data_IF_529613826664
#
_entry.id   IF_529613826664
#
_cell.length_a   1.000
_cell.length_b   1.000
_cell.length_c   1.000
_cell.angle_alpha   90.00
_cell.angle_beta   90.00
_cell.angle_gamma   90.00
#
_symmetry.space_group_name_H-M   'P 1'
#
loop_
_entity.id
_entity.type
_entity.pdbx_description
1 polymer ?
#
# COMPACT_ATOMS: atom_id res chain seq x y z
N UNK A 1 -48.91 61.21 24.32
CA UNK A 1 -49.93 59.95 24.47
C UNK A 1 -49.73 58.63 23.98
N UNK A 2 -49.08 57.72 24.48
CA UNK A 2 -49.21 56.38 23.83
C UNK A 2 -47.69 56.04 23.01
N UNK A 3 -46.58 55.85 24.15
CA UNK A 3 -46.24 54.37 24.84
C UNK A 3 -46.47 53.52 23.97
N UNK A 4 -45.42 52.44 23.45
CA UNK A 4 -45.08 51.35 23.15
C UNK A 4 -43.42 51.16 23.05
N UNK A 5 -42.29 50.82 24.00
CA UNK A 5 -41.47 49.85 23.32
C UNK A 5 -42.25 48.38 23.94
N UNK A 6 -42.28 47.18 23.92
CA UNK A 6 -40.58 47.28 23.67
C UNK A 6 -40.60 45.88 22.63
N UNK A 7 -40.51 45.84 21.54
CA UNK A 7 -40.53 44.56 20.46
C UNK A 7 -39.22 44.21 20.30
N UNK A 8 -38.10 45.20 20.59
CA UNK A 8 -37.00 44.40 20.67
C UNK A 8 -36.15 43.01 21.43
N UNK A 9 -37.22 42.36 22.09
CA UNK A 9 -36.69 41.51 23.55
C UNK A 9 -36.66 39.75 22.70
N UNK A 10 -37.58 39.93 21.75
CA UNK A 10 -38.19 38.58 20.68
C UNK A 10 -37.23 38.36 19.80
N UNK A 11 -36.30 38.83 19.33
CA UNK A 11 -35.25 38.81 18.00
C UNK A 11 -33.94 38.45 18.59
N UNK A 12 -33.96 38.61 19.71
CA UNK A 12 -32.35 38.38 20.26
C UNK A 12 -31.97 37.10 20.62
N UNK A 13 -32.65 35.87 20.69
CA UNK A 13 -32.80 34.52 21.01
C UNK A 13 -32.78 33.85 19.64
N UNK A 14 -33.18 33.97 18.37
CA UNK A 14 -32.74 33.04 17.47
C UNK A 14 -31.74 33.19 16.22
N UNK A 15 -30.78 34.87 17.12
CA UNK A 15 -29.78 34.19 16.57
C UNK A 15 -28.01 34.27 17.25
N UNK A 16 -28.27 33.36 18.37
CA UNK A 16 -27.57 32.70 19.38
C UNK A 16 -27.32 31.20 19.66
N UNK A 17 -28.54 30.76 18.34
CA UNK A 17 -28.27 29.07 17.69
C UNK A 17 -27.61 29.10 16.97
N UNK A 18 -27.31 29.73 16.15
CA UNK A 18 -25.82 29.39 15.32
C UNK A 18 -24.48 30.13 15.61
N UNK A 19 -24.39 29.84 16.62
CA UNK A 19 -23.24 29.38 16.68
C UNK A 19 -22.62 28.39 17.03
N UNK A 20 -22.91 27.19 16.07
CA UNK A 20 -22.03 26.05 16.26
C UNK A 20 -20.58 26.56 16.14
N UNK A 21 -19.82 26.34 17.66
CA UNK A 21 -18.00 26.28 17.44
C UNK A 21 -17.86 25.75 16.19
N UNK A 22 -17.25 26.33 15.11
CA UNK A 22 -16.29 25.47 14.41
C UNK A 22 -15.61 24.36 15.23
N UNK A 23 -16.06 22.84 14.60
CA UNK A 23 -15.43 21.91 14.36
C UNK A 23 -14.38 22.13 13.92
N UNK A 24 -13.39 22.80 14.60
CA UNK A 24 -12.06 22.37 14.09
C UNK A 24 -11.57 21.22 13.42
N UNK A 25 -11.99 20.53 12.79
CA UNK A 25 -11.36 19.64 12.03
C UNK A 25 -9.78 20.03 12.13
N UNK A 26 -9.87 19.09 13.50
CA UNK A 26 -7.88 18.69 13.49
C UNK A 26 -8.23 17.53 11.88
N UNK A 27 -7.77 18.39 11.35
CA UNK A 27 -6.90 17.63 9.94
C UNK A 27 -5.60 17.09 10.59
N UNK A 28 -6.06 15.72 10.93
CA UNK A 28 -5.33 14.78 11.36
C UNK A 28 -4.22 14.62 10.06
N UNK A 29 -2.98 15.45 10.58
CA UNK A 29 -1.85 15.15 9.51
C UNK A 29 -1.68 13.50 9.58
N UNK A 30 -2.22 13.17 8.60
CA UNK A 30 -1.36 11.09 8.34
C UNK A 30 -0.03 11.29 8.77
N UNK A 31 0.05 11.05 10.03
CA UNK A 31 1.73 11.05 10.22
C UNK A 31 2.28 9.99 9.44
N UNK A 32 2.77 10.42 8.11
CA UNK A 32 3.64 9.77 6.77
C UNK A 32 4.79 9.00 8.05
N UNK A 33 4.41 7.33 7.73
CA UNK A 33 5.60 6.71 8.69
C UNK A 33 6.74 7.10 7.86
N UNK A 34 7.83 6.76 8.41
CA UNK A 34 9.25 7.46 8.14
C UNK A 34 9.74 6.50 6.60
N UNK A 35 9.91 6.95 5.79
CA UNK A 35 10.50 6.21 4.16
C UNK A 35 11.26 4.91 5.08
N UNK A 36 10.76 3.79 4.74
CA UNK A 36 11.32 2.62 4.60
C UNK A 36 13.08 2.73 4.18
N UNK A 37 14.04 2.80 5.40
CA UNK A 37 16.06 2.79 5.23
C UNK A 37 16.41 1.49 4.27
N UNK A 38 17.28 1.68 3.81
CA UNK A 38 17.98 0.35 2.88
C UNK A 38 18.19 -0.76 3.66
N UNK A 39 18.48 -0.71 4.83
CA UNK A 39 18.54 -1.98 5.99
C UNK A 39 17.83 -2.39 6.13
N UNK A 40 16.35 -1.84 6.35
CA UNK A 40 14.77 -2.58 6.60
C UNK A 40 14.76 -3.05 5.84
N UNK A 41 14.88 -2.52 4.17
CA UNK A 41 14.49 -3.66 2.70
C UNK A 41 15.47 -4.81 2.44
N UNK A 42 16.67 -4.77 3.23
CA UNK A 42 17.38 -5.56 3.35
C UNK A 42 16.86 -6.66 4.38
N UNK A 43 16.78 -6.33 5.19
CA UNK A 43 16.19 -7.44 6.57
C UNK A 43 14.76 -8.11 5.79
N UNK A 44 14.12 -7.57 4.92
CA UNK A 44 12.59 -8.00 4.72
C UNK A 44 13.14 -8.90 3.32
N UNK A 45 14.21 -8.65 2.72
CA UNK A 45 14.47 -9.02 1.71
C UNK A 45 15.20 -10.91 2.02
N UNK A 46 16.02 -10.63 3.22
CA UNK A 46 16.71 -12.13 4.01
C UNK A 46 15.58 -13.02 4.41
N UNK A 47 14.14 -12.34 4.94
CA UNK A 47 13.34 -12.60 5.96
C UNK A 47 12.32 -13.35 5.00
N UNK A 48 12.57 -12.70 3.55
CA UNK A 48 11.50 -13.37 2.50
C UNK A 48 12.10 -14.84 1.46
N UNK A 49 13.51 -14.63 1.90
CA UNK A 49 14.08 -15.54 1.02
C UNK A 49 14.78 -16.95 2.09
N UNK A 50 14.64 -16.73 3.63
CA UNK A 50 14.62 -17.46 4.90
C UNK A 50 13.38 -18.54 4.64
N UNK A 51 12.41 -17.65 5.00
CA UNK A 51 10.54 -17.82 4.23
C UNK A 51 10.57 -19.21 3.65
N UNK A 52 11.17 -18.44 2.43
CA UNK A 52 11.03 -19.39 0.98
C UNK A 52 11.68 -20.81 1.57
N UNK A 53 13.10 -20.81 1.45
CA UNK A 53 13.73 -21.74 2.15
C UNK A 53 13.34 -22.86 3.29
N UNK A 54 12.55 -22.59 4.27
CA UNK A 54 12.30 -23.30 5.15
C UNK A 54 10.63 -23.78 4.95
N UNK A 55 9.89 -22.92 4.33
CA UNK A 55 8.59 -23.34 4.21
C UNK A 55 8.20 -24.19 2.97
N UNK A 56 8.77 -23.97 2.16
CA UNK A 56 8.47 -23.85 0.31
C UNK A 56 8.63 -25.68 0.64
N UNK A 57 8.26 -26.57 0.29
CA UNK A 57 8.08 -27.71 -0.11
C UNK A 57 9.29 -28.18 -0.88
N UNK A 58 9.83 -27.72 -1.82
CA UNK A 58 11.06 -27.60 -3.26
C UNK A 58 11.18 -26.36 -3.55
N UNK A 59 11.81 -25.66 -2.96
CA UNK A 59 11.93 -23.80 -3.68
C UNK A 59 13.01 -24.36 -4.90
N UNK A 60 13.69 -25.18 -5.04
CA UNK A 60 15.10 -25.19 -5.97
C UNK A 60 14.21 -25.98 -7.57
N UNK A 61 12.60 -26.73 -7.57
CA UNK A 61 12.34 -27.61 -7.97
C UNK A 61 12.94 -27.14 -9.75
N UNK A 62 12.74 -25.68 -10.29
CA UNK A 62 12.83 -24.99 -11.71
C UNK A 62 13.44 -24.04 -11.90
N UNK A 63 14.62 -23.93 -10.91
CA UNK A 63 15.51 -22.97 -10.96
C UNK A 63 16.64 -23.50 -10.05
N UNK A 64 17.84 -23.24 -9.91
CA UNK A 64 19.19 -23.40 -9.41
C UNK A 64 19.46 -22.93 -8.20
N UNK A 65 19.81 -23.16 -7.28
CA UNK A 65 20.03 -22.68 -5.90
C UNK A 65 20.59 -21.08 -5.93
N UNK A 66 22.01 -21.11 -6.96
CA UNK A 66 23.08 -20.46 -7.25
C UNK A 66 22.26 -18.85 -8.22
N UNK A 67 21.48 -19.71 -9.17
CA UNK A 67 20.61 -18.63 -9.99
C UNK A 67 19.91 -17.81 -9.26
N UNK A 68 18.89 -18.48 -8.08
CA UNK A 68 18.01 -17.71 -7.31
C UNK A 68 18.84 -16.78 -6.34
N UNK A 69 19.83 -17.11 -6.06
CA UNK A 69 20.91 -16.49 -4.92
C UNK A 69 21.59 -15.46 -5.59
N UNK A 70 21.97 -15.96 -7.13
CA UNK A 70 22.49 -14.14 -7.70
C UNK A 70 21.11 -13.31 -8.21
N UNK A 71 20.00 -13.44 -8.17
CA UNK A 71 18.70 -12.80 -8.47
C UNK A 71 18.61 -11.84 -6.93
N UNK A 72 18.80 -12.79 -6.05
CA UNK A 72 18.57 -11.98 -4.73
C UNK A 72 19.51 -10.75 -4.25
N UNK A 73 21.03 -11.53 -4.80
CA UNK A 73 22.05 -10.35 -4.41
C UNK A 73 22.14 -9.35 -5.64
N UNK A 74 21.52 -9.51 -7.09
CA UNK A 74 21.25 -8.29 -7.56
C UNK A 74 20.41 -6.94 -7.21
N UNK A 75 19.22 -7.89 -6.48
CA UNK A 75 18.04 -6.94 -6.00
C UNK A 75 18.99 -6.35 -4.78
N UNK A 76 19.88 -6.65 -3.96
CA UNK A 76 20.36 -5.81 -2.47
C UNK A 76 21.02 -5.24 -3.20
N UNK A 77 21.86 -5.34 -4.29
CA UNK A 77 23.01 -4.38 -4.76
C UNK A 77 21.80 -2.83 -5.43
N UNK A 78 20.58 -3.30 -5.88
CA UNK A 78 19.57 -2.07 -6.34
C UNK A 78 18.95 -1.39 -5.51
N UNK A 79 18.81 -2.14 -4.21
CA UNK A 79 18.19 -1.29 -3.10
C UNK A 79 18.01 0.44 -2.83
N UNK A 80 19.11 0.66 -2.87
CA UNK A 80 19.94 2.03 -2.61
C UNK A 80 19.09 2.85 -3.67
N UNK A 81 18.84 2.79 -4.94
CA UNK A 81 18.96 3.34 -6.12
C UNK A 81 16.88 2.85 -6.69
N UNK A 82 16.03 1.95 -6.12
CA UNK A 82 15.39 1.47 -6.44
C UNK A 82 14.31 2.43 -5.44
N UNK A 83 12.67 2.84 -6.00
CA UNK A 83 11.51 3.22 -5.33
C UNK A 83 10.98 1.96 -4.51
N UNK A 84 10.27 2.62 -3.45
CA UNK A 84 9.82 1.08 -2.51
C UNK A 84 8.77 -0.15 -3.39
N UNK A 85 7.95 0.80 -4.23
CA UNK A 85 7.06 -0.55 -5.33
C UNK A 85 7.94 -1.14 -6.12
N UNK A 86 9.17 -0.66 -6.57
CA UNK A 86 10.13 -1.13 -7.37
C UNK A 86 10.46 -2.33 -6.72
N UNK A 87 10.83 -1.86 -5.44
CA UNK A 87 11.85 -3.23 -4.71
C UNK A 87 10.60 -4.37 -4.26
N UNK A 88 9.45 -4.09 -4.16
CA UNK A 88 7.89 -4.84 -4.05
C UNK A 88 8.13 -6.12 -5.17
N UNK A 89 7.86 -5.18 -6.55
CA UNK A 89 7.86 -5.97 -7.59
C UNK A 89 8.91 -6.92 -7.73
N UNK A 90 10.41 -6.13 -7.29
CA UNK A 90 11.83 -6.97 -7.91
C UNK A 90 11.68 -8.62 -6.76
N UNK A 91 10.98 -8.06 -5.18
CA UNK A 91 10.82 -9.17 -4.22
C UNK A 91 9.24 -10.22 -4.73
N UNK A 92 8.38 -9.52 -5.43
CA UNK A 92 7.44 -10.60 -6.32
C UNK A 92 8.09 -11.39 -7.34
N UNK A 93 9.01 -11.00 -8.20
CA UNK A 93 10.09 -11.72 -9.25
C UNK A 93 10.80 -12.80 -8.33
N UNK A 94 11.31 -12.45 -7.51
CA UNK A 94 12.27 -13.18 -6.52
C UNK A 94 11.34 -14.90 -6.35
N UNK A 95 10.33 -14.27 -5.70
CA UNK A 95 9.23 -15.48 -5.53
C UNK A 95 8.42 -15.94 -6.47
N UNK A 96 8.11 -15.28 -7.77
CA UNK A 96 7.99 -16.07 -9.22
C UNK A 96 8.87 -16.69 -9.80
N UNK A 97 10.25 -16.74 -9.58
CA UNK A 97 10.94 -17.35 -9.56
C UNK A 97 11.05 -19.40 -9.39
N UNK A 98 10.26 -19.47 -8.72
CA UNK A 98 9.91 -20.74 -8.14
C UNK A 98 9.38 -21.24 -8.97
N UNK A 99 8.29 -21.15 -9.66
CA UNK A 99 7.49 -21.06 -10.68
C UNK A 99 6.42 -21.88 -10.46
N UNK A 100 5.72 -21.75 -9.03
CA UNK A 100 4.83 -22.00 -8.17
C UNK A 100 3.52 -21.08 -8.65
N UNK A 101 2.26 -21.98 -8.65
CA UNK A 101 1.11 -21.09 -9.02
C UNK A 101 0.67 -21.12 -7.27
N UNK A 102 1.08 -21.70 -6.38
CA UNK A 102 0.41 -21.59 -4.77
C UNK A 102 1.77 -20.78 -3.92
N UNK A 103 2.62 -19.74 -4.72
CA UNK A 103 3.85 -19.23 -3.90
C UNK A 103 3.66 -17.90 -4.78
N UNK A 104 2.89 -16.82 -3.58
CA UNK A 104 2.80 -15.52 -4.43
C UNK A 104 2.94 -14.85 -3.24
N UNK A 105 3.95 -13.89 -3.23
CA UNK A 105 3.96 -12.63 -2.70
C UNK A 105 2.48 -11.16 -2.16
N UNK A 106 2.19 -11.00 -2.19
CA UNK A 106 0.91 -10.10 -1.97
C UNK A 106 0.83 -8.97 -0.83
N UNK A 107 1.60 -7.83 -1.95
CA UNK A 107 1.70 -6.47 -1.32
C UNK A 107 0.69 -5.83 -0.35
N UNK A 108 0.61 -5.40 0.98
CA UNK A 108 -0.72 -5.19 1.66
C UNK A 108 -1.02 -3.85 1.11
N UNK A 109 -0.29 -2.61 0.56
CA UNK A 109 -0.77 -1.33 0.18
C UNK A 109 -2.06 -0.80 -0.62
N UNK A 110 -2.62 -0.64 0.38
CA UNK A 110 -4.41 -0.23 -0.45
C UNK A 110 -4.17 0.35 -1.30
N UNK A 111 -3.04 1.18 -1.45
CA UNK A 111 -2.86 3.02 -2.69
C UNK A 111 -2.17 2.14 -3.96
N UNK A 112 -1.28 1.52 -3.57
CA UNK A 112 -0.18 0.75 -4.98
C UNK A 112 -0.59 -0.09 -5.97
N UNK A 113 -1.50 -1.57 -5.07
CA UNK A 113 -1.04 -2.57 -5.97
C UNK A 113 -2.56 -3.15 -6.25
N UNK A 114 -3.82 -2.49 -5.71
CA UNK A 114 -5.12 -2.92 -5.62
C UNK A 114 -5.56 -2.28 -6.56
N UNK A 115 -5.55 -1.88 -7.80
CA UNK A 115 -6.00 -1.28 -8.59
C UNK A 115 -6.54 -2.01 -9.53
N UNK A 116 -8.48 -2.32 -9.78
CA UNK A 116 -9.01 -3.48 -10.79
C UNK A 116 -9.75 -2.37 -11.34
N UNK A 117 -9.48 -2.72 -12.47
CA UNK A 117 -10.75 -2.07 -14.01
C UNK A 117 -11.71 -3.26 -14.38
N UNK A 118 -12.98 -3.17 -14.37
CA UNK A 118 -13.61 -3.82 -14.77
C UNK A 118 -13.92 -4.32 -15.72
N UNK A 119 -12.75 -4.89 -16.30
CA UNK A 119 -12.51 -5.26 -17.42
C UNK A 119 -12.11 -7.22 -17.51
N UNK A 120 -12.59 -8.36 -18.14
CA UNK A 120 -12.26 -9.31 -18.33
C UNK A 120 -11.37 -9.93 -19.54
N UNK A 121 -10.29 -10.43 -19.66
CA UNK A 121 -9.92 -10.79 -20.83
C UNK A 121 -9.99 -12.01 -21.41
N UNK A 122 -9.86 -12.46 -22.35
CA UNK A 122 -10.31 -13.95 -22.97
C UNK A 122 -8.91 -14.07 -23.72
N UNK A 123 -8.30 -15.31 -23.34
CA UNK A 123 -7.08 -15.92 -24.44
C UNK A 123 -7.84 -17.04 -25.18
N UNK A 124 -7.92 -16.54 -26.44
CA UNK A 124 -8.06 -17.60 -27.56
C UNK A 124 -7.17 -17.74 -28.64
N UNK A 125 -7.08 -19.13 -30.05
CA UNK A 125 -6.23 -18.99 -30.72
C UNK A 125 -5.81 -17.72 -31.88
N UNK A 126 -6.85 -17.14 -31.85
CA UNK A 126 -6.91 -15.95 -33.04
C UNK A 126 -6.89 -14.66 -31.68
N UNK A 127 -6.86 -14.73 -30.74
CA UNK A 127 -6.04 -13.08 -29.74
C UNK A 127 -6.69 -13.32 -28.56
N UNK A 128 -6.82 -11.55 -28.05
CA UNK A 128 -7.11 -11.38 -27.00
C UNK A 128 -8.43 -10.51 -26.78
N UNK A 129 -9.44 -11.11 -26.06
CA UNK A 129 -10.72 -10.45 -26.26
C UNK A 129 -11.30 -9.89 -25.00
#
# INVERSE_FOLDING_TARGET
MKCILPIYRSILCIFILFTLPAVSQEKTTIESRPPISVNQWREDIKFLVKTIERTHPNPYKKISREEFQSVVKRLDLEIPILSPEKIIVRMMQVTALLKDGHTSLLPSDPNGFNNWYPIRFYWFEDGIY
#
